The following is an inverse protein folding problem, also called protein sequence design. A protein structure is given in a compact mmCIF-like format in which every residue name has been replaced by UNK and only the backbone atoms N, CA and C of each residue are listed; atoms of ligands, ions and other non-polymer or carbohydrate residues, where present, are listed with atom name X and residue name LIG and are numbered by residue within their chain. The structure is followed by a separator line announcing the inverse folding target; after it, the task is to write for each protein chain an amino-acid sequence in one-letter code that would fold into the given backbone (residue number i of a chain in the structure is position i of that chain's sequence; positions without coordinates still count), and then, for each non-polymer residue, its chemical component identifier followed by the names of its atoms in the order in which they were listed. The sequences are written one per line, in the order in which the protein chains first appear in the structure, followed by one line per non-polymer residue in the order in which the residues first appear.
data_IF_314855692909
#
_entry.id   IF_314855692909
#
_cell.length_a   1.000
_cell.length_b   1.000
_cell.length_c   1.000
_cell.angle_alpha   90.00
_cell.angle_beta   90.00
_cell.angle_gamma   90.00
#
_symmetry.space_group_name_H-M   'P 1'
#
loop_
_entity.id
_entity.type
_entity.pdbx_description
1 polymer ?
#
# COMPACT_ATOMS: atom_id res chain seq x y z
N UNK A 1 11.10 24.93 -2.11
CA UNK A 1 10.69 23.56 -1.25
C UNK A 1 11.33 22.51 -1.42
N UNK A 2 11.41 21.45 -1.47
CA UNK A 2 11.53 20.03 -2.89
C UNK A 2 10.74 19.51 -2.13
N UNK A 3 9.23 19.17 -2.63
CA UNK A 3 8.35 18.07 -2.73
C UNK A 3 8.53 17.03 -3.03
N UNK A 4 9.06 15.77 -2.64
CA UNK A 4 8.71 14.17 -2.56
C UNK A 4 7.58 13.95 -3.88
N UNK A 5 6.60 14.35 -3.57
CA UNK A 5 4.95 14.04 -4.50
C UNK A 5 5.88 14.63 -5.95
N UNK A 6 6.08 15.54 -6.14
CA UNK A 6 6.30 16.53 -7.48
C UNK A 6 7.53 15.70 -7.84
N UNK A 7 8.21 15.02 -7.55
CA UNK A 7 9.63 14.19 -7.90
C UNK A 7 9.44 12.37 -8.15
N UNK A 8 8.31 12.07 -8.07
CA UNK A 8 7.87 10.78 -8.13
C UNK A 8 7.94 9.83 -6.51
N UNK A 9 8.25 11.00 -5.72
CA UNK A 9 9.12 9.91 -4.45
C UNK A 9 10.12 9.57 -4.48
N UNK A 10 10.88 9.85 -5.82
CA UNK A 10 12.71 9.11 -5.84
C UNK A 10 13.31 10.19 -4.68
N UNK A 11 14.42 9.73 -3.82
CA UNK A 11 15.00 10.10 -3.18
C UNK A 11 16.67 10.15 -3.90
N UNK A 12 17.85 11.12 -3.67
CA UNK A 12 19.20 11.04 -3.89
C UNK A 12 19.37 12.66 -4.39
N UNK A 13 20.04 12.70 -5.11
CA UNK A 13 21.09 14.06 -4.86
C UNK A 13 20.16 14.94 -6.15
N UNK A 14 19.61 15.63 -6.16
CA UNK A 14 18.86 16.73 -6.88
C UNK A 14 20.11 17.63 -7.38
N UNK A 15 20.40 18.35 -8.66
CA UNK A 15 21.04 19.10 -9.35
C UNK A 15 20.00 20.67 -9.85
N UNK A 16 19.99 21.73 -8.97
CA UNK A 16 19.17 22.55 -10.00
C UNK A 16 20.55 23.66 -10.78
N UNK A 17 20.69 23.42 -12.27
CA UNK A 17 21.29 24.11 -12.78
C UNK A 17 20.60 25.58 -13.66
N UNK A 18 21.60 26.43 -13.62
CA UNK A 18 21.52 27.75 -14.00
C UNK A 18 22.37 28.01 -15.36
N UNK A 19 21.51 27.83 -16.18
CA UNK A 19 22.83 28.91 -17.95
C UNK A 19 21.57 29.92 -18.27
N UNK A 20 22.59 31.32 -18.29
CA UNK A 20 22.54 32.18 -19.70
C UNK A 20 22.87 32.04 -20.88
N UNK A 21 22.01 32.48 -21.54
CA UNK A 21 22.40 32.72 -22.97
C UNK A 21 22.76 34.40 -23.09
N UNK A 22 23.87 34.00 -24.05
CA UNK A 22 24.49 35.51 -24.09
C UNK A 22 23.14 36.05 -25.75
N UNK A 23 23.76 37.26 -26.04
CA UNK A 23 23.36 38.16 -27.49
C UNK A 23 23.42 37.55 -28.80
N UNK A 24 24.27 36.20 -28.80
CA UNK A 24 24.51 35.69 -30.09
C UNK A 24 23.88 34.33 -29.90
N UNK A 25 23.15 33.54 -28.86
CA UNK A 25 22.44 32.67 -28.31
C UNK A 25 23.12 31.80 -27.68
N UNK A 26 24.84 32.01 -26.77
CA UNK A 26 25.14 30.86 -27.01
C UNK A 26 25.44 30.83 -24.85
N UNK A 27 24.75 29.44 -24.64
CA UNK A 27 24.34 29.21 -23.58
C UNK A 27 25.69 29.01 -22.52
N UNK A 28 25.77 29.60 -21.53
CA UNK A 28 26.71 29.64 -20.55
C UNK A 28 26.33 29.22 -19.17
N UNK A 29 27.04 28.20 -18.63
CA UNK A 29 26.56 28.35 -16.73
C UNK A 29 27.10 29.23 -16.25
N UNK A 30 26.38 29.60 -15.52
CA UNK A 30 26.12 30.44 -14.22
C UNK A 30 26.59 29.88 -12.70
N UNK A 31 25.76 28.71 -13.14
CA UNK A 31 26.45 27.57 -11.25
C UNK A 31 24.83 27.06 -10.92
N UNK A 32 25.19 26.57 -10.10
CA UNK A 32 23.78 25.72 -9.97
C UNK A 32 24.31 25.32 -7.96
N UNK A 33 22.86 24.51 -8.06
CA UNK A 33 22.78 24.08 -6.53
C UNK A 33 22.68 22.79 -6.32
N UNK A 34 23.01 22.33 -5.20
CA UNK A 34 23.18 20.24 -5.10
C UNK A 34 22.16 20.40 -3.79
N UNK A 35 21.13 19.48 -3.80
CA UNK A 35 20.18 19.05 -2.45
C UNK A 35 20.45 17.85 -2.70
N UNK A 36 20.67 17.10 -1.46
CA UNK A 36 20.46 15.96 -1.30
C UNK A 36 19.40 15.79 -0.84
N UNK A 37 18.25 15.27 -1.04
CA UNK A 37 17.04 14.62 -0.67
C UNK A 37 17.04 13.07 -0.11
N UNK A 38 17.28 13.28 0.98
CA UNK A 38 17.47 11.87 1.79
C UNK A 38 15.73 11.29 2.09
N UNK A 39 15.40 10.14 2.27
CA UNK A 39 14.51 9.36 2.47
C UNK A 39 14.18 10.29 4.05
N UNK A 40 12.98 11.26 4.21
CA UNK A 40 12.62 12.02 5.56
C UNK A 40 12.47 10.82 6.49
N UNK A 41 12.81 10.27 6.93
CA UNK A 41 12.06 8.92 8.12
C UNK A 41 11.79 10.44 9.27
N UNK A 42 10.81 11.36 9.03
CA UNK A 42 10.59 12.55 9.83
C UNK A 42 9.78 11.47 11.67
N UNK A 43 10.85 11.70 12.40
CA UNK A 43 10.56 11.11 13.59
C UNK A 43 10.87 9.40 14.07
N UNK A 44 12.45 9.48 13.68
CA UNK A 44 13.35 8.25 13.78
C UNK A 44 13.79 8.31 14.79
N UNK A 45 13.35 8.08 16.33
CA UNK A 45 13.76 8.17 17.74
C UNK A 45 14.85 6.61 17.89
N UNK A 46 15.81 6.65 16.55
CA UNK A 46 16.23 5.43 16.51
C UNK A 46 15.46 4.16 15.59
N UNK A 47 14.65 4.26 15.62
CA UNK A 47 13.86 3.11 15.10
C UNK A 47 13.99 3.17 13.54
N UNK A 48 14.59 1.86 12.70
CA UNK A 48 13.99 1.85 11.53
C UNK A 48 12.61 1.83 11.43
N UNK A 49 12.01 2.53 10.62
CA UNK A 49 10.86 2.33 10.34
C UNK A 49 10.72 2.57 8.19
N UNK A 50 9.04 1.92 8.26
CA UNK A 50 9.27 1.51 6.88
C UNK A 50 7.52 2.55 6.31
N UNK A 51 8.26 3.73 5.61
CA UNK A 51 7.07 4.46 5.41
C UNK A 51 5.76 3.04 4.28
N UNK A 52 4.29 3.61 4.49
CA UNK A 52 3.43 3.10 3.84
C UNK A 52 3.52 3.91 2.47
N UNK A 53 3.87 5.15 2.44
CA UNK A 53 3.64 6.36 1.35
C UNK A 53 4.75 5.89 0.52
N UNK A 54 4.38 6.14 -0.64
CA UNK A 54 5.71 6.05 -2.23
C UNK A 54 5.38 5.26 -3.04
N UNK A 55 6.01 5.18 -4.11
CA UNK A 55 5.85 4.34 -5.25
C UNK A 55 6.17 2.89 -4.71
N UNK A 56 5.73 1.86 -5.26
CA UNK A 56 5.87 0.95 -5.18
C UNK A 56 7.29 0.13 -6.02
N UNK A 57 8.04 -0.32 -4.74
CA UNK A 57 9.35 -0.69 -4.73
C UNK A 57 10.03 -2.17 -5.89
N UNK A 58 8.65 -2.41 -5.82
CA UNK A 58 8.37 -3.85 -6.34
C UNK A 58 7.37 -3.99 -7.44
N UNK A 59 8.21 -5.00 -8.28
CA UNK A 59 7.38 -5.30 -9.71
C UNK A 59 6.20 -6.82 -9.35
N UNK A 60 4.87 -6.81 -10.23
CA UNK A 60 3.94 -7.47 -9.89
C UNK A 60 4.37 -9.02 -9.72
N UNK A 61 5.70 -9.37 -10.56
CA UNK A 61 6.43 -10.75 -10.87
C UNK A 61 7.19 -10.80 -9.22
N UNK A 62 7.83 -9.86 -8.69
CA UNK A 62 7.99 -9.88 -7.69
C UNK A 62 6.81 -10.67 -6.34
N UNK A 63 6.06 -9.78 -6.44
CA UNK A 63 4.56 -10.44 -5.59
C UNK A 63 4.38 -11.66 -5.77
N UNK A 64 4.19 -11.92 -7.26
CA UNK A 64 4.17 -13.54 -7.69
C UNK A 64 5.08 -14.47 -7.01
N UNK A 65 6.33 -14.01 -7.47
CA UNK A 65 7.51 -15.45 -6.58
C UNK A 65 7.27 -15.14 -5.17
N UNK A 66 6.51 -14.28 -4.56
CA UNK A 66 6.63 -14.27 -3.17
C UNK A 66 5.58 -15.33 -2.76
N UNK A 67 4.75 -15.30 -3.47
CA UNK A 67 2.93 -16.10 -3.53
C UNK A 67 3.76 -17.66 -3.66
N UNK A 68 4.61 -18.08 -4.68
CA UNK A 68 5.16 -19.09 -5.20
C UNK A 68 5.83 -19.84 -4.13
N UNK A 69 6.72 -18.65 -3.48
CA UNK A 69 7.54 -19.44 -2.99
C UNK A 69 7.32 -19.86 -1.30
N UNK A 70 5.65 -19.87 -1.18
CA UNK A 70 5.16 -20.46 -0.27
C UNK A 70 4.45 -21.79 -0.15
N UNK A 71 4.38 -22.10 -1.49
CA UNK A 71 3.75 -23.61 -1.61
C UNK A 71 2.24 -23.54 -1.38
N UNK A 72 1.87 -22.07 -1.06
CA UNK A 72 0.27 -22.30 -1.10
C UNK A 72 -0.27 -22.30 -2.86
N UNK A 73 -1.46 -22.88 -3.42
CA UNK A 73 -1.83 -22.93 -4.01
C UNK A 73 -2.93 -21.63 -4.36
N UNK A 74 -3.00 -20.75 -5.98
CA UNK A 74 -3.85 -19.33 -5.50
C UNK A 74 -5.33 -20.32 -6.10
N UNK A 75 -6.13 -19.85 -5.10
CA UNK A 75 -7.40 -19.89 -4.85
C UNK A 75 -7.87 -19.77 -6.63
N UNK A 76 -8.75 -21.38 -7.13
CA UNK A 76 -9.07 -21.45 -8.13
C UNK A 76 -10.43 -20.24 -8.37
N UNK A 77 -11.01 -20.06 -7.23
CA UNK A 77 -12.77 -18.93 -7.05
C UNK A 77 -11.86 -17.95 -7.98
N UNK A 78 -11.17 -17.32 -7.85
CA UNK A 78 -10.83 -15.74 -8.57
C UNK A 78 -10.89 -16.23 -9.93
N UNK A 79 -10.02 -17.54 -10.46
CA UNK A 79 -10.29 -17.68 -11.84
C UNK A 79 -11.24 -18.37 -12.80
N UNK A 80 -12.23 -18.66 -12.07
CA UNK A 80 -14.06 -19.71 -12.13
C UNK A 80 -14.78 -18.67 -12.72
N UNK A 81 -15.83 -18.81 -13.08
CA UNK A 81 -17.31 -18.23 -13.09
C UNK A 81 -17.08 -16.67 -13.51
N UNK A 82 -16.54 -16.68 -14.39
CA UNK A 82 -16.69 -15.10 -15.39
C UNK A 82 -15.06 -13.94 -14.45
N UNK A 83 -14.55 -14.37 -13.31
CA UNK A 83 -13.81 -13.54 -12.70
C UNK A 83 -12.85 -13.42 -13.25
N UNK A 84 -12.30 -14.54 -13.78
CA UNK A 84 -10.91 -14.74 -14.44
C UNK A 84 -9.28 -13.68 -14.30
N UNK A 85 -9.64 -13.80 -13.19
CA UNK A 85 -8.05 -13.18 -11.90
C UNK A 85 -7.39 -14.22 -11.54
N UNK A 86 -6.33 -14.79 -12.42
CA UNK A 86 -5.60 -15.36 -11.79
C UNK A 86 -4.22 -15.00 -10.59
N UNK A 87 -2.61 -15.22 -10.16
CA UNK A 87 -2.03 -15.16 -9.88
C UNK A 87 -1.17 -13.68 -9.88
N UNK A 88 -1.08 -14.03 -11.33
CA UNK A 88 -0.86 -12.28 -12.18
C UNK A 88 -1.59 -11.09 -11.84
N UNK A 89 -2.79 -11.57 -12.60
CA UNK A 89 -3.57 -10.33 -12.74
C UNK A 89 -3.89 -9.96 -11.00
N UNK A 90 -4.13 -10.51 -10.42
CA UNK A 90 -3.93 -10.14 -9.03
C UNK A 90 -3.03 -9.52 -8.05
N UNK A 91 -1.51 -9.94 -8.68
CA UNK A 91 -0.47 -9.03 -8.22
C UNK A 91 -0.24 -7.64 -9.12
N UNK A 92 -0.72 -7.77 -10.42
CA UNK A 92 -1.18 -6.57 -11.51
C UNK A 92 -1.75 -5.64 -10.55
N UNK A 93 -2.87 -6.00 -10.02
CA UNK A 93 -4.14 -4.91 -9.44
C UNK A 93 -3.77 -3.95 -8.28
N UNK A 94 -2.60 -5.04 -7.26
CA UNK A 94 -2.46 -4.59 -6.24
C UNK A 94 -1.21 -3.25 -6.90
N UNK A 95 -0.01 -3.61 -8.06
CA UNK A 95 0.67 -2.56 -8.26
C UNK A 95 -0.40 -1.30 -8.63
N UNK A 96 -1.48 -1.83 -9.67
CA UNK A 96 -2.25 -0.25 -10.06
C UNK A 96 -2.73 0.47 -9.42
N UNK A 97 -3.61 -0.20 -8.13
CA UNK A 97 -4.51 0.56 -7.27
C UNK A 97 -2.91 1.26 -6.24
N UNK A 98 -2.45 0.53 -6.00
CA UNK A 98 -1.51 1.52 -5.21
C UNK A 98 -0.86 2.13 -5.66
N UNK A 99 -0.21 2.24 -6.64
CA UNK A 99 -0.03 3.21 -7.32
C UNK A 99 -0.81 4.29 -7.32
N UNK A 100 -1.98 4.12 -7.85
CA UNK A 100 -2.95 4.83 -8.44
C UNK A 100 -3.08 6.54 -6.75
N UNK A 101 -2.93 5.68 -6.03
CA UNK A 101 -3.23 6.28 -4.37
C UNK A 101 -2.12 6.44 -3.98
N UNK A 102 -0.57 6.47 -4.25
CA UNK A 102 0.90 6.66 -3.74
C UNK A 102 0.91 5.76 -2.49
N UNK A 103 0.45 4.82 -2.58
CA UNK A 103 0.84 3.57 -1.55
C UNK A 103 1.78 2.55 -2.10
N UNK A 104 2.86 1.97 -0.86
CA UNK A 104 3.22 1.02 -1.77
C UNK A 104 2.19 -0.42 -2.27
N UNK A 105 2.90 -1.18 -2.98
CA UNK A 105 2.19 -2.22 -3.19
C UNK A 105 2.52 -3.57 -2.62
N UNK A 106 4.06 -3.27 -2.05
CA UNK A 106 4.63 -4.34 -1.34
C UNK A 106 3.98 -4.60 0.31
N UNK A 107 3.84 -3.35 0.76
CA UNK A 107 3.25 -2.79 1.89
C UNK A 107 1.61 -3.52 2.22
N UNK A 108 0.88 -3.12 1.32
CA UNK A 108 -0.62 -3.88 0.77
C UNK A 108 -0.65 -5.19 0.66
N UNK A 109 -0.04 -5.66 -0.09
CA UNK A 109 0.03 -7.31 -0.67
C UNK A 109 0.77 -7.90 0.81
N UNK A 110 1.95 -7.77 1.39
CA UNK A 110 2.19 -8.34 2.51
C UNK A 110 1.18 -8.10 3.61
N UNK A 111 -0.01 -7.02 3.89
CA UNK A 111 -0.44 -7.36 4.80
C UNK A 111 -1.93 -8.38 4.48
N UNK A 112 -2.05 -7.91 2.95
CA UNK A 112 -3.48 -8.75 2.34
C UNK A 112 -2.98 -10.32 2.98
N UNK A 113 -1.74 -10.51 2.51
CA UNK A 113 -1.28 -12.09 2.85
C UNK A 113 -1.29 -12.62 4.22
N UNK A 114 -0.74 -11.78 5.47
CA UNK A 114 -1.58 -11.62 6.45
C UNK A 114 -2.42 -11.92 6.97
N UNK A 115 -2.97 -10.95 6.78
CA UNK A 115 -4.82 -11.22 7.05
C UNK A 115 -5.34 -12.40 6.30
N UNK A 116 -5.60 -12.35 5.37
CA UNK A 116 -5.86 -13.46 4.40
C UNK A 116 -5.53 -15.42 4.71
N UNK A 117 -4.18 -15.01 5.77
CA UNK A 117 -3.64 -16.43 5.82
C UNK A 117 -3.37 -16.94 4.33
N UNK A 118 -2.71 -16.06 3.30
CA UNK A 118 -2.19 -16.19 2.03
C UNK A 118 -3.29 -16.94 1.10
N UNK A 119 -4.68 -16.23 1.19
CA UNK A 119 -5.67 -15.99 0.64
C UNK A 119 -6.14 -17.44 0.37
N UNK A 120 -6.17 -17.85 1.84
CA UNK A 120 -6.87 -19.36 2.14
C UNK A 120 -8.35 -19.41 2.87
N UNK A 121 -7.95 -17.90 3.62
CA UNK A 121 -9.39 -17.14 4.44
C UNK A 121 -10.09 -18.25 5.48
N UNK A 122 -9.00 -17.99 6.92
CA UNK A 122 -9.34 -19.14 7.35
C UNK A 122 -10.01 -18.04 9.13
N UNK A 123 -10.33 -16.90 8.85
CA UNK A 123 -11.15 -16.20 9.98
C UNK A 123 -12.26 -15.50 9.31
N UNK A 124 -12.62 -14.36 10.14
CA UNK A 124 -14.17 -14.14 10.00
C UNK A 124 -14.80 -14.12 8.53
N UNK A 125 -13.38 -13.04 7.65
CA UNK A 125 -13.92 -13.06 6.08
C UNK A 125 -13.43 -14.11 5.60
N UNK A 126 -14.68 -14.18 4.40
CA UNK A 126 -14.19 -15.59 3.39
C UNK A 126 -13.60 -14.82 2.31
N UNK A 127 -13.68 -16.02 1.68
CA UNK A 127 -12.92 -15.58 0.18
C UNK A 127 -14.27 -14.94 -1.13
N UNK A 128 -15.17 -15.27 -0.57
CA UNK A 128 -16.47 -14.70 -1.59
C UNK A 128 -16.62 -12.98 -1.49
N UNK A 129 -15.75 -12.23 -0.15
CA UNK A 129 -16.23 -10.81 0.02
C UNK A 129 -15.32 -10.23 -0.68
N UNK A 130 -14.30 -10.56 -0.93
CA UNK A 130 -13.07 -9.88 -1.21
C UNK A 130 -12.18 -8.96 -0.35
N UNK A 131 -12.81 -8.85 0.22
CA UNK A 131 -11.96 -8.23 1.57
C UNK A 131 -10.86 -8.93 1.78
N UNK A 132 -9.77 -8.07 1.57
CA UNK A 132 -8.42 -8.78 1.47
C UNK A 132 -8.00 -8.28 2.74
N UNK A 133 -8.00 -7.17 3.58
CA UNK A 133 -7.63 -6.31 4.50
C UNK A 133 -8.26 -6.45 5.95
N UNK A 134 -9.36 -7.80 6.23
CA UNK A 134 -10.42 -7.76 7.57
C UNK A 134 -11.37 -6.65 7.79
N UNK A 135 -11.31 -5.84 6.65
CA UNK A 135 -12.19 -4.55 7.11
C UNK A 135 -13.53 -4.56 7.46
N UNK A 136 -13.92 -3.85 8.48
CA UNK A 136 -15.52 -4.13 9.06
C UNK A 136 -15.69 -5.90 9.83
N UNK A 137 -14.76 -6.63 9.87
CA UNK A 137 -15.11 -7.39 10.64
C UNK A 137 -14.83 -7.34 12.48
N UNK A 138 -15.66 -7.73 13.09
CA UNK A 138 -15.53 -7.23 14.27
C UNK A 138 -15.13 -8.56 15.34
N UNK A 139 -14.72 -8.35 16.90
CA UNK A 139 -14.34 -9.86 17.51
C UNK A 139 -15.72 -10.20 18.24
N UNK A 140 -16.47 -9.60 17.67
CA UNK A 140 -18.54 -9.88 17.66
C UNK A 140 -19.25 -10.81 16.84
N UNK A 141 -18.71 -11.15 15.96
CA UNK A 141 -18.43 -12.02 14.93
C UNK A 141 -19.40 -11.37 13.77
N UNK A 142 -19.35 -9.80 13.19
CA UNK A 142 -19.74 -9.07 12.55
C UNK A 142 -18.44 -10.04 11.06
N UNK A 143 -19.51 -10.27 9.77
CA UNK A 143 -18.85 -10.88 9.05
C UNK A 143 -17.94 -10.16 7.81
N UNK A 144 -17.37 -8.76 8.24
CA UNK A 144 -16.94 -8.13 7.20
C UNK A 144 -17.63 -7.42 6.30
N UNK A 145 -17.06 -6.35 5.55
CA UNK A 145 -18.15 -6.36 4.26
C UNK A 145 -17.88 -6.89 2.51
N UNK A 146 -18.80 -7.35 2.27
CA UNK A 146 -18.70 -7.82 0.78
C UNK A 146 -18.37 -6.78 -0.45
N UNK A 147 -17.06 -7.24 -0.77
CA UNK A 147 -16.95 -6.09 -2.26
C UNK A 147 -17.77 -6.59 -3.03
N UNK A 148 -17.69 -8.06 -3.24
CA UNK A 148 -18.35 -8.65 -4.17
C UNK A 148 -19.78 -8.48 -4.31
N UNK A 149 -20.81 -8.26 -3.12
CA UNK A 149 -22.04 -7.78 -3.18
C UNK A 149 -22.43 -6.84 -3.75
N UNK A 150 -21.51 -5.93 -3.37
CA UNK A 150 -21.69 -4.42 -3.38
C UNK A 150 -21.20 -3.21 -4.80
N UNK A 151 -20.25 -4.23 -5.25
CA UNK A 151 -19.23 -3.67 -7.18
C UNK A 151 -19.28 -5.44 -8.31
N UNK A 152 -19.91 -6.37 -7.74
CA UNK A 152 -19.97 -7.59 -8.49
C UNK A 152 -19.13 -8.69 -8.19
N UNK A 153 -19.53 -9.94 -8.23
CA UNK A 153 -18.49 -11.07 -7.54
C UNK A 153 -17.79 -11.37 -9.48
N UNK A 154 -16.70 -10.33 -9.80
CA UNK A 154 -16.40 -10.47 -10.73
C UNK A 154 -15.21 -9.80 -10.75
N UNK A 155 -14.03 -9.59 -11.66
CA UNK A 155 -12.63 -8.83 -11.56
C UNK A 155 -12.74 -7.18 -10.87
N UNK A 156 -13.77 -6.87 -11.13
CA UNK A 156 -14.24 -5.22 -11.16
C UNK A 156 -14.63 -5.45 -8.95
N UNK A 157 -15.17 -6.49 -8.80
CA UNK A 157 -15.42 -6.85 -7.17
C UNK A 157 -13.90 -6.70 -6.76
N UNK A 158 -13.35 -8.18 -7.54
CA UNK A 158 -11.91 -7.85 -6.74
C UNK A 158 -10.96 -6.61 -6.55
N UNK A 159 -10.63 -6.12 -7.83
CA UNK A 159 -10.64 -4.91 -7.58
C UNK A 159 -10.69 -3.73 -6.85
N UNK A 160 -12.01 -3.15 -6.28
CA UNK A 160 -12.31 -2.80 -5.79
C UNK A 160 -12.89 -3.53 -3.90
N UNK A 161 -12.02 -4.23 -3.44
CA UNK A 161 -11.77 -4.97 -2.50
C UNK A 161 -10.27 -4.51 -2.14
N UNK A 162 -9.55 -4.70 -3.19
CA UNK A 162 -8.35 -3.97 -3.11
C UNK A 162 -7.69 -2.48 -3.01
N UNK A 163 -8.50 -2.30 -3.76
CA UNK A 163 -9.07 -0.39 -3.96
C UNK A 163 -9.21 0.22 -2.35
N UNK A 164 -9.78 -0.33 -1.76
CA UNK A 164 -10.98 -0.54 -0.76
C UNK A 164 -9.32 -0.25 0.65
N UNK A 165 -8.58 -1.66 0.54
CA UNK A 165 -7.68 -1.73 1.68
C UNK A 165 -6.55 -0.79 1.26
N UNK A 166 -6.02 -0.61 0.23
CA UNK A 166 -4.83 0.83 -0.01
C UNK A 166 -5.75 2.05 0.22
N UNK A 167 -7.08 2.04 0.01
CA UNK A 167 -7.14 3.76 0.65
C UNK A 167 -7.15 3.82 1.58
N UNK A 168 -7.92 2.80 2.77
CA UNK A 168 -7.51 2.75 4.28
C UNK A 168 -6.32 2.70 4.55
N UNK A 169 -5.16 2.40 4.21
CA UNK A 169 -3.93 2.55 4.01
C UNK A 169 -3.31 3.84 3.99
N UNK A 170 -3.56 4.35 3.11
CA UNK A 170 -4.18 5.64 2.88
C UNK A 170 -4.77 6.81 3.97
N UNK A 171 -5.28 6.24 3.94
CA UNK A 171 -5.75 6.92 5.94
C UNK A 171 -5.54 7.24 6.91
N UNK A 172 -4.89 5.68 7.06
CA UNK A 172 -3.85 5.74 8.38
C UNK A 172 -2.50 6.54 7.75
N UNK A 173 -2.17 6.19 6.75
CA UNK A 173 -0.61 6.78 6.33
C UNK A 173 -0.85 8.73 6.22
N UNK A 174 -1.57 9.15 5.57
CA UNK A 174 -1.91 10.73 5.38
C UNK A 174 -2.55 11.28 5.50
N UNK A 175 -2.70 12.54 5.43
CA UNK A 175 -3.82 13.64 5.80
C UNK A 175 -4.58 13.76 3.86
N UNK A 176 -3.63 13.60 3.00
CA UNK A 176 -4.34 13.34 1.93
C UNK A 176 -5.24 13.44 1.37
N UNK A 177 -5.94 13.83 0.43
CA UNK A 177 -7.24 13.19 -0.28
C UNK A 177 -7.25 12.03 -1.50
N UNK A 178 -7.55 11.26 -1.22
CA UNK A 178 -8.09 10.48 -2.49
C UNK A 178 -8.09 10.69 -4.06
N UNK A 179 -7.18 9.84 -4.54
CA UNK A 179 -7.21 10.48 -5.96
C UNK A 179 -8.24 9.56 -6.90
N UNK A 180 -8.68 8.27 -6.08
CA UNK A 180 -9.71 7.83 -6.72
C UNK A 180 -11.17 7.84 -6.19
N UNK A 181 -12.09 7.33 -6.75
CA UNK A 181 -13.63 7.49 -5.95
C UNK A 181 -13.01 6.59 -4.43
N UNK A 182 -13.93 7.19 -3.51
CA UNK A 182 -13.78 6.14 -1.96
C UNK A 182 -15.31 5.15 -2.69
N UNK A 183 -14.50 3.68 -2.22
CA UNK A 183 -15.20 2.71 -2.10
C UNK A 183 -15.53 2.04 -0.70
N UNK A 184 -15.21 2.45 -0.13
CA UNK A 184 -15.48 2.06 1.44
C UNK A 184 -15.61 3.06 2.23
N UNK A 185 -17.16 3.75 2.77
CA UNK A 185 -17.26 4.21 3.60
C UNK A 185 -17.14 4.45 5.14
N UNK A 186 -16.26 2.94 5.63
CA UNK A 186 -15.76 2.89 6.87
C UNK A 186 -14.46 3.86 6.76
N UNK A 187 -13.95 4.26 5.58
CA UNK A 187 -12.62 5.29 5.31
C UNK A 187 -12.81 6.44 6.21
N UNK A 188 -14.25 6.86 6.13
CA UNK A 188 -14.17 7.99 7.29
C UNK A 188 -13.77 7.80 8.63
N UNK A 189 -13.90 6.31 8.99
CA UNK A 189 -14.10 5.93 10.69
C UNK A 189 -12.17 6.46 10.90
N UNK A 190 -11.35 6.18 9.95
CA UNK A 190 -10.13 6.47 10.36
C UNK A 190 -9.34 7.45 10.83
N UNK A 191 -9.12 7.83 11.78
CA UNK A 191 -8.07 8.90 12.25
C UNK A 191 -6.99 9.29 11.07
N UNK A 192 -7.29 9.74 10.31
CA UNK A 192 -6.16 10.31 9.27
C UNK A 192 -4.94 10.36 9.36
N UNK A 193 -3.91 10.19 9.50
CA UNK A 193 -2.18 9.97 9.33
C UNK A 193 -1.98 9.95 10.51
N UNK A 194 -2.53 8.91 11.54
CA UNK A 194 -2.16 8.44 12.62
C UNK A 194 -1.32 7.21 12.68
N UNK A 195 -0.99 6.97 11.71
CA UNK A 195 0.01 5.52 11.40
C UNK A 195 0.77 5.68 9.91
N UNK A 196 1.78 6.40 9.75
CA UNK A 196 2.71 6.55 8.41
C UNK A 196 3.65 5.45 8.18
N UNK A 197 3.81 4.56 9.25
CA UNK A 197 5.45 3.52 9.35
C UNK A 197 3.85 2.30 9.34
N UNK A 198 4.10 1.42 9.03
CA UNK A 198 3.84 -0.05 8.66
C UNK A 198 4.61 -0.80 10.58
N UNK A 199 5.07 -0.19 11.04
CA UNK A 199 5.63 -0.71 12.41
C UNK A 199 4.03 -0.46 13.28
N UNK A 200 3.99 0.89 12.89
CA UNK A 200 3.07 1.91 13.77
C UNK A 200 1.37 1.21 13.16
N UNK A 201 1.24 0.63 12.29
CA UNK A 201 -0.38 -0.02 11.91
C UNK A 201 -0.56 -1.00 13.28
N UNK A 202 0.10 -1.32 14.01
CA UNK A 202 -0.53 -1.85 15.73
C UNK A 202 -0.12 -1.13 16.24
N UNK A 203 -1.24 -0.98 17.30
CA UNK A 203 -1.78 0.10 18.40
C UNK A 203 -0.79 0.22 19.74
N UNK A 204 -0.11 -1.02 19.29
CA UNK A 204 0.79 -1.48 20.35
C UNK A 204 2.37 -0.61 20.50
N UNK A 205 2.96 -0.63 19.29
CA UNK A 205 3.74 0.02 18.60
C UNK A 205 3.80 1.80 18.13
N UNK A 206 2.17 1.67 18.11
CA UNK A 206 2.14 3.32 17.75
C UNK A 206 2.20 4.05 18.66
N UNK A 207 3.27 5.26 19.10
CA UNK A 207 3.28 6.08 20.31
C UNK A 207 1.61 6.89 20.21
N UNK A 208 1.21 7.20 19.28
CA UNK A 208 -0.59 7.63 19.50
C UNK A 208 -1.44 6.55 20.33
N UNK A 209 -1.21 5.51 19.91
CA UNK A 209 -2.30 4.59 20.37
C UNK A 209 -3.15 4.09 18.86
N UNK A 210 -2.75 4.50 17.91
CA UNK A 210 -3.66 4.47 17.08
C UNK A 210 -3.06 3.08 15.63
N UNK A 211 -4.53 2.66 15.52
CA UNK A 211 -3.27 1.55 14.06
C UNK A 211 -4.42 0.83 13.92
N UNK A 212 -4.17 0.17 12.72
CA UNK A 212 -5.18 -0.97 12.04
C UNK A 212 -5.93 -2.25 13.09
N UNK A 213 -4.84 -2.52 13.96
CA UNK A 213 -5.24 -3.53 14.45
C UNK A 213 -4.20 -3.42 16.23
N UNK A 214 -5.63 -3.88 17.07
CA UNK A 214 -5.28 -3.59 18.53
C UNK A 214 -4.00 -4.74 18.96
N UNK A 215 -3.30 -6.21 18.71
CA UNK A 215 -2.54 -6.79 18.87
C UNK A 215 -1.30 -5.99 18.50
N UNK A 216 0.16 -6.74 19.77
CA UNK A 216 1.14 -6.23 19.47
C UNK A 216 1.86 -7.43 18.23
N UNK A 217 2.38 -6.01 17.74
CA UNK A 217 3.61 -7.27 16.42
C UNK A 217 3.17 -7.12 15.50
N UNK A 218 1.57 -6.34 15.04
CA UNK A 218 0.92 -6.56 13.83
C UNK A 218 1.66 -5.57 12.41
N UNK A 219 2.49 -4.63 12.64
CA UNK A 219 3.25 -4.21 11.76
C UNK A 219 4.43 -5.04 10.97
N UNK A 220 5.15 -5.56 12.65
CA UNK A 220 6.21 -6.47 12.57
C UNK A 220 6.11 -7.81 11.28
N UNK A 221 4.52 -8.23 11.57
CA UNK A 221 4.06 -9.80 10.92
C UNK A 221 3.95 -9.39 9.23
N UNK A 222 3.72 -7.94 9.17
CA UNK A 222 3.84 -7.03 7.59
C UNK A 222 5.52 -7.31 7.00
N UNK A 223 6.34 -7.14 7.49
CA UNK A 223 7.23 -6.59 7.46
C UNK A 223 8.10 -7.96 7.64
N UNK A 224 7.76 -8.87 8.11
CA UNK A 224 8.69 -10.48 8.14
C UNK A 224 7.97 -11.00 6.53
N UNK A 225 6.92 -10.31 6.21
CA UNK A 225 6.42 -10.50 4.92
C UNK A 225 7.41 -10.05 3.44
N UNK A 226 7.54 -8.59 3.81
CA UNK A 226 7.84 -7.88 2.73
C UNK A 226 9.46 -8.51 2.84
N UNK A 227 9.98 -8.35 3.44
CA UNK A 227 11.62 -9.40 3.76
C UNK A 227 11.42 -10.40 3.30
N UNK A 228 10.40 -11.33 2.33
CA UNK A 228 10.50 -12.43 1.82
C UNK A 228 10.18 -12.05 0.34
N UNK A 229 10.33 -11.00 -0.30
CA UNK A 229 10.06 -10.68 -1.37
C UNK A 229 10.91 -10.45 -2.00
N UNK A 230 11.55 -11.59 -3.43
CA UNK A 230 12.39 -11.56 -3.82
C UNK A 230 13.28 -10.19 -4.89
#
# INVERSE_FOLDING_TARGET
TINLKDHGYDVGKYYADVYGTDSNGKQVYLGGATQNVEKIDNENNGMNTTSIIGLSPVSSQQLVNLYNSTGNTFPSYYTENGRNVDLNRFAQLYIEEANAEGIRADVAFAQAMKETGWLKFGGQVSISQFNFAGLGATDDGAAGMSFAQKYGDNENGIRMGIRAQIQHLKAYASTEPLNNACVDERFNLVKRGCAPYVEWLGQKENPNGYGWATGANYGQGIIDIMNRIP
#
